data_IF_373947693326
#
_entry.id   IF_373947693326
#
_cell.length_a   1.000
_cell.length_b   1.000
_cell.length_c   1.000
_cell.angle_alpha   90.00
_cell.angle_beta   90.00
_cell.angle_gamma   90.00
#
_symmetry.space_group_name_H-M   'P 1'
#
loop_
_entity.id
_entity.type
_entity.pdbx_description
1 polymer ?
#
# COMPACT_ATOMS: atom_id res chain seq x y z
N UNK A 1 54.48 10.73 -48.64
CA UNK A 1 53.91 11.15 -46.60
C UNK A 1 52.50 11.67 -46.74
N UNK A 2 51.94 12.23 -47.80
CA UNK A 2 50.02 12.86 -48.16
C UNK A 2 49.23 11.72 -48.52
N UNK A 3 49.61 10.45 -48.34
CA UNK A 3 48.86 9.19 -48.72
C UNK A 3 48.36 8.45 -47.44
N UNK A 4 49.57 8.35 -46.35
CA UNK A 4 49.61 7.78 -45.27
C UNK A 4 48.78 9.01 -44.16
N UNK A 5 48.67 10.10 -44.31
CA UNK A 5 47.88 11.14 -43.59
C UNK A 5 46.05 10.59 -44.38
N UNK A 6 46.21 10.63 -45.53
CA UNK A 6 44.83 10.35 -45.68
C UNK A 6 44.23 8.93 -45.20
N UNK A 7 44.94 8.11 -45.40
CA UNK A 7 44.56 6.43 -45.01
C UNK A 7 44.57 6.71 -43.18
N UNK A 8 44.49 7.47 -42.00
CA UNK A 8 44.61 7.51 -40.91
C UNK A 8 43.58 7.77 -40.81
N UNK A 9 43.08 9.53 -41.55
CA UNK A 9 41.80 10.11 -41.01
C UNK A 9 40.76 9.30 -42.10
N UNK A 10 40.54 8.48 -42.82
CA UNK A 10 39.78 7.37 -42.96
C UNK A 10 39.18 6.29 -41.95
N UNK A 11 40.65 6.03 -41.71
CA UNK A 11 40.74 4.50 -40.39
C UNK A 11 39.80 5.02 -39.34
N UNK A 12 40.38 6.36 -38.89
CA UNK A 12 39.49 7.22 -37.18
C UNK A 12 38.30 7.57 -37.44
N UNK A 13 37.75 8.16 -39.14
CA UNK A 13 36.04 8.40 -39.20
C UNK A 13 35.53 7.54 -39.56
N UNK A 14 36.27 5.96 -39.99
CA UNK A 14 35.00 4.74 -40.12
C UNK A 14 35.32 4.90 -38.49
N UNK A 15 36.03 4.57 -37.73
CA UNK A 15 35.88 3.96 -36.52
C UNK A 15 35.08 4.95 -35.49
N UNK A 16 35.34 5.88 -35.82
CA UNK A 16 34.08 7.14 -34.73
C UNK A 16 32.95 6.79 -35.34
N UNK A 17 32.30 6.61 -36.80
CA UNK A 17 31.07 6.23 -36.93
C UNK A 17 30.94 4.86 -36.68
N UNK A 18 31.33 4.12 -36.17
CA UNK A 18 31.19 2.69 -36.04
C UNK A 18 30.95 2.46 -34.51
N UNK A 19 31.54 3.22 -34.39
CA UNK A 19 31.13 3.60 -32.38
C UNK A 19 30.14 4.61 -32.35
N UNK A 20 29.79 5.24 -32.58
CA UNK A 20 28.75 6.18 -32.64
C UNK A 20 27.48 5.77 -33.04
N UNK A 21 27.17 4.85 -33.91
CA UNK A 21 26.06 3.61 -34.53
C UNK A 21 25.69 2.54 -33.25
N UNK A 22 26.98 2.26 -33.00
CA UNK A 22 27.09 1.32 -31.79
C UNK A 22 26.32 1.85 -30.21
N UNK A 23 26.51 2.94 -29.77
CA UNK A 23 26.37 4.00 -28.73
C UNK A 23 24.52 4.03 -29.25
N UNK A 24 24.20 5.15 -30.31
CA UNK A 24 23.45 5.23 -30.63
C UNK A 24 22.52 3.46 -30.66
N UNK A 25 22.53 2.38 -31.01
CA UNK A 25 22.35 1.12 -30.95
C UNK A 25 21.64 0.70 -29.44
N UNK A 26 22.80 0.82 -28.88
CA UNK A 26 22.52 0.54 -27.40
C UNK A 26 21.82 1.50 -26.67
N UNK A 27 21.44 3.19 -26.96
CA UNK A 27 20.90 3.77 -26.18
C UNK A 27 19.49 3.36 -27.02
N UNK A 28 19.44 3.08 -27.98
CA UNK A 28 17.78 2.26 -28.72
C UNK A 28 17.16 1.35 -28.39
N UNK A 29 18.31 0.33 -27.72
CA UNK A 29 17.80 -0.99 -26.90
C UNK A 29 17.42 -0.75 -25.52
N UNK A 30 18.51 0.97 -25.09
CA UNK A 30 17.81 0.66 -23.44
C UNK A 30 16.67 1.77 -23.56
N UNK A 31 15.99 2.73 -24.51
CA UNK A 31 15.07 2.91 -24.57
C UNK A 31 14.12 1.92 -25.13
N UNK A 32 14.48 1.06 -26.01
CA UNK A 32 12.86 0.43 -25.94
C UNK A 32 12.63 -1.02 -25.03
N UNK A 33 13.55 -1.19 -23.91
CA UNK A 33 13.65 -1.95 -22.88
C UNK A 33 13.13 -1.28 -21.63
N UNK A 34 12.93 0.16 -21.60
CA UNK A 34 11.93 1.02 -20.85
C UNK A 34 10.47 1.64 -20.71
N UNK A 35 9.99 0.39 -19.86
CA UNK A 35 8.17 0.13 -20.12
C UNK A 35 7.98 1.44 -20.47
N UNK A 36 6.76 1.57 -21.28
CA UNK A 36 6.48 3.36 -21.64
C UNK A 36 6.38 3.68 -19.46
N UNK A 37 6.57 5.20 -19.68
CA UNK A 37 6.72 5.53 -18.34
C UNK A 37 4.81 5.33 -17.47
N UNK A 38 3.71 5.49 -18.45
CA UNK A 38 2.55 4.98 -18.28
C UNK A 38 2.05 3.84 -18.40
N UNK A 39 2.80 2.58 -18.63
CA UNK A 39 3.03 1.47 -17.77
C UNK A 39 3.12 1.29 -16.81
N UNK A 40 4.01 1.85 -16.24
CA UNK A 40 4.72 1.85 -14.57
C UNK A 40 3.63 2.27 -13.44
N UNK A 41 3.00 3.34 -14.10
CA UNK A 41 2.17 3.97 -13.47
C UNK A 41 0.66 3.22 -13.56
N UNK A 42 -0.25 2.95 -12.22
CA UNK A 42 -1.44 2.87 -12.20
C UNK A 42 -2.25 3.93 -12.95
N UNK A 43 -3.19 3.53 -13.75
CA UNK A 43 -3.78 4.47 -14.64
C UNK A 43 -5.07 5.26 -13.62
N UNK A 44 -5.56 4.54 -12.65
CA UNK A 44 -6.39 5.15 -11.63
C UNK A 44 -5.16 4.62 -10.16
N UNK A 45 -4.97 5.77 -10.03
CA UNK A 45 -4.39 6.00 -8.46
C UNK A 45 -5.67 5.97 -7.46
N UNK A 46 -6.68 5.35 -7.62
CA UNK A 46 -8.08 4.91 -7.03
C UNK A 46 -7.02 4.77 -5.45
N UNK A 47 -7.52 5.21 -4.29
CA UNK A 47 -7.30 4.86 -3.26
C UNK A 47 -7.93 3.64 -3.16
N UNK A 48 -6.85 2.23 -2.66
CA UNK A 48 -7.08 0.93 -2.13
C UNK A 48 -8.12 1.05 -1.34
N UNK A 49 -9.21 -0.24 -0.84
CA UNK A 49 -10.26 0.14 -0.19
C UNK A 49 -9.54 -0.76 1.06
N UNK A 50 -8.35 -0.92 1.50
CA UNK A 50 -7.99 -1.30 2.54
C UNK A 50 -6.32 -1.30 2.24
N UNK A 51 -5.91 -0.47 3.15
CA UNK A 51 -4.38 -0.77 3.06
C UNK A 51 -3.57 -0.67 4.79
N UNK A 52 -2.70 -1.11 4.98
CA UNK A 52 -1.65 -1.17 5.84
C UNK A 52 -0.66 -0.08 5.84
N UNK A 53 -0.15 0.89 6.44
CA UNK A 53 1.17 1.59 6.18
C UNK A 53 1.88 1.26 8.01
N UNK A 54 3.17 0.08 7.33
CA UNK A 54 4.10 0.14 8.39
C UNK A 54 5.47 0.52 8.18
N UNK A 55 6.10 1.21 9.40
CA UNK A 55 6.70 2.01 9.78
C UNK A 55 8.24 1.35 9.65
N UNK A 56 8.60 0.58 8.45
CA UNK A 56 9.51 -0.32 8.19
C UNK A 56 10.69 0.14 7.21
N UNK A 57 12.15 -0.48 7.50
CA UNK A 57 12.70 -0.37 5.92
C UNK A 57 12.90 -1.57 5.24
N UNK A 58 12.46 -2.65 5.55
CA UNK A 58 12.66 -3.98 5.80
C UNK A 58 11.54 -4.90 5.07
N UNK A 59 12.06 -4.98 3.99
CA UNK A 59 10.51 -6.09 2.63
C UNK A 59 10.57 -6.83 3.50
N UNK A 60 11.77 -7.40 3.72
CA UNK A 60 11.79 -9.25 3.97
C UNK A 60 11.03 -9.32 5.23
N UNK A 61 11.26 -8.55 6.82
CA UNK A 61 10.51 -8.57 7.49
C UNK A 61 8.91 -8.49 7.73
N UNK A 62 8.35 -7.99 6.65
CA UNK A 62 7.22 -7.11 6.50
C UNK A 62 6.68 -8.49 5.71
N UNK A 63 7.27 -9.30 4.69
CA UNK A 63 6.43 -10.70 4.14
C UNK A 63 6.34 -11.49 5.12
N UNK A 64 7.50 -12.03 5.77
CA UNK A 64 7.91 -12.78 6.99
C UNK A 64 6.99 -12.59 8.34
N UNK A 65 6.38 -11.80 8.59
CA UNK A 65 5.49 -11.14 9.72
C UNK A 65 4.40 -11.52 9.28
N UNK A 66 3.67 -11.27 8.04
CA UNK A 66 2.25 -11.54 7.10
C UNK A 66 2.33 -13.16 6.99
N UNK A 67 3.74 -13.75 6.93
CA UNK A 67 3.26 -14.92 6.10
C UNK A 67 3.66 -15.51 4.52
N UNK A 68 3.20 -14.22 3.78
CA UNK A 68 3.25 -13.71 2.49
C UNK A 68 3.91 -15.58 2.00
N UNK A 69 3.41 -16.11 0.70
CA UNK A 69 3.81 -17.12 0.81
C UNK A 69 4.46 -17.40 -1.15
N UNK A 70 4.56 -17.89 -1.68
CA UNK A 70 5.12 -17.46 -3.06
C UNK A 70 5.19 -16.12 -3.67
N UNK A 71 6.31 -15.71 -2.73
CA UNK A 71 6.12 -14.55 -3.59
C UNK A 71 6.99 -13.81 -4.96
N UNK A 72 6.56 -12.95 -5.70
CA UNK A 72 7.03 -12.59 -6.82
C UNK A 72 7.21 -11.04 -6.85
N UNK A 73 8.35 -10.76 -7.41
CA UNK A 73 8.67 -9.31 -7.82
C UNK A 73 6.87 -8.64 -8.86
N UNK A 74 6.87 -7.11 -8.61
CA UNK A 74 5.80 -7.04 -9.62
C UNK A 74 5.63 -5.44 -9.59
N UNK A 75 5.17 -4.84 -10.30
CA UNK A 75 5.20 -3.28 -10.68
C UNK A 75 4.52 -2.72 -9.50
N UNK A 76 4.24 -1.47 -9.23
CA UNK A 76 3.18 -1.05 -8.84
C UNK A 76 1.97 -1.25 -9.29
N UNK A 77 1.43 -0.87 -10.58
CA UNK A 77 0.66 -0.77 -11.09
C UNK A 77 0.08 -2.35 -11.08
N UNK A 78 0.77 -3.63 -11.25
CA UNK A 78 0.25 -4.98 -11.23
C UNK A 78 -0.23 -5.25 -9.58
N UNK A 79 0.77 -4.47 -8.50
CA UNK A 79 0.33 -4.01 -7.13
C UNK A 79 -0.78 -3.76 -6.62
N UNK A 80 -1.32 -2.67 -7.36
CA UNK A 80 -2.59 -2.03 -7.12
C UNK A 80 -4.34 -2.92 -7.89
N UNK A 81 -3.28 -3.30 -8.31
CA UNK A 81 -4.61 -3.88 -9.54
C UNK A 81 -4.89 -5.35 -9.15
N UNK A 82 -3.86 -5.81 -8.07
CA UNK A 82 -4.15 -7.25 -7.63
C UNK A 82 -5.92 -7.87 -7.00
N UNK A 83 -6.28 -8.51 -7.96
CA UNK A 83 -7.50 -9.75 -7.78
C UNK A 83 -7.03 -10.67 -6.52
N UNK A 84 -8.30 -11.55 -6.12
CA UNK A 84 -8.07 -13.00 -5.96
C UNK A 84 -7.94 -12.75 -3.79
N UNK A 85 -8.73 -13.18 -3.14
CA UNK A 85 -9.08 -13.16 -1.98
C UNK A 85 -7.99 -13.66 -1.07
N UNK A 86 -6.68 -14.21 -1.40
CA UNK A 86 -5.79 -14.49 -0.77
C UNK A 86 -4.15 -13.97 -1.17
N UNK A 87 -4.55 -12.55 -1.80
CA UNK A 87 -3.46 -11.92 -2.60
C UNK A 87 -3.22 -10.44 -1.75
N UNK A 88 -1.77 -10.34 -1.72
CA UNK A 88 -1.32 -8.95 -0.92
C UNK A 88 0.08 -8.62 -1.97
N UNK A 89 -0.06 -7.02 -1.93
CA UNK A 89 1.30 -6.36 -2.82
C UNK A 89 1.80 -5.74 -1.52
N UNK A 90 3.14 -6.20 -1.57
CA UNK A 90 3.76 -5.19 -0.30
C UNK A 90 4.88 -4.36 -0.85
N UNK A 91 5.27 -2.71 -1.10
CA UNK A 91 5.85 -1.87 -1.61
C UNK A 91 7.52 -1.98 -1.44
N UNK A 92 7.58 -1.07 -1.74
CA UNK A 92 9.60 -1.14 -1.62
C UNK A 92 8.90 0.22 -0.33
N UNK A 93 9.61 0.29 0.27
CA UNK A 93 9.74 1.59 1.21
C UNK A 93 9.33 3.04 0.38
N UNK A 94 8.82 3.46 0.83
CA UNK A 94 8.53 5.52 0.53
C UNK A 94 8.38 5.79 1.97
N UNK A 95 9.39 6.95 1.82
CA UNK A 95 9.82 8.16 3.00
C UNK A 95 9.77 7.03 4.61
N UNK A 96 10.26 6.15 4.35
CA UNK A 96 10.47 5.44 5.88
C UNK A 96 9.32 4.49 5.78
N UNK A 97 7.99 4.38 4.98
CA UNK A 97 7.02 3.41 4.90
C UNK A 97 7.04 2.39 4.33
N UNK A 98 6.20 1.33 4.48
CA UNK A 98 5.86 0.05 3.75
C UNK A 98 4.36 0.14 3.37
N UNK A 99 3.71 0.33 2.47
CA UNK A 99 2.41 0.05 1.94
C UNK A 99 2.23 -1.50 1.59
N UNK A 100 0.98 -1.50 2.38
CA UNK A 100 0.77 -3.67 2.14
C UNK A 100 -0.99 -3.33 1.83
N UNK A 101 -1.01 -3.60 0.74
CA UNK A 101 -2.51 -3.56 -0.22
C UNK A 101 -2.94 -4.86 -0.45
N UNK A 102 -4.51 -5.29 -0.79
CA UNK A 102 -4.74 -6.35 -1.51
C UNK A 102 -5.96 -6.73 -0.36
N UNK A 103 -6.47 -7.81 -1.03
CA UNK A 103 -8.41 -7.84 -0.66
C UNK A 103 -7.81 -9.21 0.48
N UNK A 104 -6.67 -9.92 1.14
CA UNK A 104 -6.01 -10.56 1.65
C UNK A 104 -6.03 -10.34 3.18
N UNK A 105 -6.31 -8.20 3.33
CA UNK A 105 -6.15 -7.58 4.57
C UNK A 105 -7.29 -8.07 5.17
N UNK A 106 -7.72 -7.96 6.87
CA UNK A 106 -9.09 -8.13 7.41
C UNK A 106 -9.72 -7.31 6.98
N UNK A 107 -11.25 -7.12 7.10
CA UNK A 107 -12.29 -6.61 6.41
C UNK A 107 -12.51 -6.51 7.97
N UNK A 108 -13.16 -5.42 8.48
CA UNK A 108 -13.89 -5.24 10.02
C UNK A 108 -15.20 -5.10 9.89
N UNK A 109 -15.88 -5.00 8.76
CA UNK A 109 -17.15 -4.90 8.46
C UNK A 109 -17.38 -6.55 9.00
N UNK A 110 -16.58 -7.65 8.72
CA UNK A 110 -16.59 -9.05 8.50
C UNK A 110 -16.38 -9.76 10.23
N UNK A 111 -15.62 -8.98 10.66
CA UNK A 111 -14.42 -9.55 12.01
C UNK A 111 -13.85 -8.63 12.10
N UNK A 112 -14.33 -8.18 13.30
CA UNK A 112 -13.39 -6.64 13.73
C UNK A 112 -12.56 -7.12 14.74
N UNK A 113 -12.83 -8.17 15.30
CA UNK A 113 -11.70 -8.92 16.46
C UNK A 113 -10.63 -9.67 15.72
N UNK A 114 -10.92 -10.48 14.62
CA UNK A 114 -10.01 -10.71 14.15
C UNK A 114 -9.09 -9.64 13.33
N UNK A 115 -9.43 -8.57 13.10
CA UNK A 115 -8.52 -7.34 12.63
C UNK A 115 -7.67 -7.13 13.80
N UNK A 116 -8.59 -6.63 14.86
CA UNK A 116 -7.72 -6.75 16.34
C UNK A 116 -6.64 -7.07 16.17
N UNK A 117 -7.04 -8.47 16.14
CA UNK A 117 -5.98 -9.60 17.00
C UNK A 117 -4.48 -9.81 15.93
N UNK A 118 -4.84 -10.13 14.36
CA UNK A 118 -4.13 -9.49 13.07
C UNK A 118 -3.14 -8.03 13.95
N UNK A 119 -3.70 -6.99 13.04
CA UNK A 119 -3.17 -6.16 13.54
C UNK A 119 -2.35 -5.45 14.93
N UNK A 120 -2.53 -6.48 15.89
CA UNK A 120 -1.91 -6.45 17.49
C UNK A 120 -1.07 -7.41 17.14
N UNK A 121 -0.79 -8.61 16.46
CA UNK A 121 0.55 -9.11 16.31
C UNK A 121 1.16 -8.78 15.24
N UNK A 122 0.93 -8.06 14.29
CA UNK A 122 1.84 -7.62 13.62
C UNK A 122 2.50 -6.78 13.97
N UNK A 123 2.01 -5.76 14.83
CA UNK A 123 2.65 -4.61 15.28
C UNK A 123 3.60 -5.11 16.21
N UNK A 124 3.34 -6.29 17.14
CA UNK A 124 4.15 -6.48 18.37
C UNK A 124 5.78 -6.99 17.18
N UNK A 125 5.68 -7.23 16.11
CA UNK A 125 7.04 -7.81 15.23
C UNK A 125 7.28 -6.66 14.90
N UNK A 126 6.91 -5.65 14.10
CA UNK A 126 7.27 -4.90 12.98
C UNK A 126 7.30 -3.30 13.90
N UNK A 127 6.70 -3.08 14.81
CA UNK A 127 6.89 -1.77 15.78
C UNK A 127 5.60 -0.95 15.86
N UNK A 128 4.88 -0.11 14.56
CA UNK A 128 4.32 0.88 13.94
C UNK A 128 3.61 0.54 13.31
N UNK A 129 2.38 0.12 13.32
CA UNK A 129 1.53 0.17 12.05
C UNK A 129 -0.01 0.82 11.91
N UNK A 130 -0.28 1.08 10.87
CA UNK A 130 -1.78 1.79 10.49
C UNK A 130 -2.22 0.88 9.76
N UNK A 131 -3.67 0.71 9.97
CA UNK A 131 -4.61 0.04 8.98
C UNK A 131 -5.49 1.05 8.73
N UNK A 132 -6.04 1.23 7.62
CA UNK A 132 -7.28 1.99 7.07
C UNK A 132 -8.04 1.05 6.12
N UNK A 133 -9.64 1.68 6.10
CA UNK A 133 -10.45 0.82 5.16
C UNK A 133 -11.15 2.01 5.10
N UNK A 134 -11.95 1.95 3.92
CA UNK A 134 -13.08 2.66 3.41
C UNK A 134 -14.06 2.20 2.38
N UNK A 135 -15.01 2.29 2.37
CA UNK A 135 -16.10 2.13 1.35
C UNK A 135 -16.73 2.76 1.01
N UNK A 136 -16.79 4.44 0.09
CA UNK A 136 -17.39 5.31 -0.27
C UNK A 136 -18.81 5.47 -0.96
N UNK A 137 -19.61 3.66 -1.12
CA UNK A 137 -20.83 3.47 -1.24
C UNK A 137 -21.46 3.53 -0.28
N UNK A 138 -21.10 2.89 0.66
CA UNK A 138 -21.64 2.44 2.21
C UNK A 138 -21.74 3.65 3.45
N UNK A 139 -20.40 4.59 2.86
CA UNK A 139 -20.10 5.32 4.12
C UNK A 139 -19.26 4.81 5.20
N UNK A 140 -18.60 3.47 4.78
CA UNK A 140 -17.86 2.50 5.99
C UNK A 140 -16.53 2.90 5.85
N UNK A 141 -16.11 3.42 6.66
CA UNK A 141 -14.52 3.07 7.24
C UNK A 141 -14.07 2.69 8.88
N UNK A 142 -12.89 2.62 8.61
CA UNK A 142 -11.85 2.17 9.24
C UNK A 142 -10.70 3.00 9.51
N UNK A 143 -9.90 3.16 10.94
CA UNK A 143 -8.84 3.17 11.07
C UNK A 143 -7.90 3.03 11.91
N UNK A 144 -6.97 2.85 12.40
CA UNK A 144 -6.20 2.26 13.45
C UNK A 144 -4.88 2.43 13.30
N UNK A 145 -4.04 2.80 14.67
CA UNK A 145 -3.19 2.82 14.94
C UNK A 145 -2.21 1.86 16.50
N UNK A 146 -1.18 1.00 15.55
CA UNK A 146 -0.97 0.50 16.80
C UNK A 146 0.73 0.38 16.48
N UNK A 147 1.34 0.47 18.16
CA UNK A 147 2.33 0.04 18.57
C UNK A 147 2.49 -0.98 19.18
N UNK A 148 3.55 -1.75 18.94
CA UNK A 148 4.81 -3.06 19.86
C UNK A 148 3.47 -3.62 20.12
N UNK A 149 2.11 -4.29 19.57
CA UNK A 149 1.04 -4.82 20.16
C UNK A 149 0.29 -4.49 20.78
N UNK A 150 0.09 -3.35 20.66
CA UNK A 150 -1.13 -2.30 21.29
C UNK A 150 -1.85 -1.14 20.39
N UNK A 151 -3.19 -1.53 20.54
CA UNK A 151 -3.67 -0.56 19.87
C UNK A 151 -3.87 0.61 20.68
N UNK A 152 -3.21 1.86 20.35
CA UNK A 152 -3.44 3.32 20.43
C UNK A 152 -4.58 3.82 20.14
N UNK A 153 -5.27 3.21 19.26
CA UNK A 153 -6.04 4.04 18.61
C UNK A 153 -6.72 3.57 17.44
N UNK A 154 -8.20 3.31 17.31
CA UNK A 154 -9.23 2.69 16.69
C UNK A 154 -10.83 3.02 16.19
N UNK A 155 -11.15 3.29 15.07
CA UNK A 155 -12.45 3.46 14.99
C UNK A 155 -12.78 2.80 13.74
N UNK A 156 -13.82 1.99 14.04
CA UNK A 156 -14.45 1.66 12.94
C UNK A 156 -16.42 1.78 12.78
N UNK A 157 -16.74 1.94 11.84
CA UNK A 157 -18.12 2.60 11.33
C UNK A 157 -18.08 1.21 9.92
N UNK A 158 -19.48 0.79 9.98
CA UNK A 158 -20.18 -0.42 9.10
C UNK A 158 -21.29 -0.25 9.10
N UNK A 159 -22.42 0.62 9.36
CA UNK A 159 -23.87 1.03 9.40
C UNK A 159 -23.98 1.37 11.17
N UNK A 160 -22.59 0.76 11.95
CA UNK A 160 -22.76 0.82 13.22
C UNK A 160 -21.42 0.88 13.30
N UNK A 161 -21.60 1.40 15.28
CA UNK A 161 -19.65 1.61 15.39
C UNK A 161 -19.39 0.16 15.99
N UNK A 162 -18.43 -0.22 15.54
CA UNK A 162 -17.94 -1.98 15.52
C UNK A 162 -16.56 -2.03 16.30
N UNK A 163 -15.93 -0.82 16.33
CA UNK A 163 -14.82 -0.43 16.82
C UNK A 163 -14.59 1.19 17.78
N UNK A 164 -14.47 1.18 18.99
CA UNK A 164 -13.81 2.50 19.07
C UNK A 164 -13.38 2.81 20.29
N UNK A 165 -11.87 2.69 19.63
CA UNK A 165 -10.83 2.51 21.15
C UNK A 165 -10.24 3.74 21.22
N UNK A 166 -9.40 3.94 22.63
CA UNK A 166 -8.32 5.33 22.77
C UNK A 166 -8.86 6.60 22.42
N UNK A 167 -8.14 7.76 22.52
CA UNK A 167 -8.46 8.89 22.47
C UNK A 167 -8.74 9.49 20.70
N UNK A 168 -9.43 10.61 20.67
CA UNK A 168 -9.01 10.66 19.20
C UNK A 168 -7.19 11.71 19.23
N UNK A 169 -6.96 11.57 18.08
CA UNK A 169 -5.83 12.51 17.53
C UNK A 169 -6.17 13.73 16.98
N UNK A 170 -4.91 14.25 17.57
CA UNK A 170 -5.05 16.24 17.13
C UNK A 170 -5.57 16.09 15.46
N UNK A 171 -4.49 14.78 14.64
CA UNK A 171 -5.08 15.12 13.52
C UNK A 171 -6.16 14.53 13.25
N UNK A 172 -7.32 13.81 13.72
CA UNK A 172 -8.79 13.60 13.63
C UNK A 172 -9.57 14.63 14.09
N UNK A 173 -9.18 15.18 15.03
CA UNK A 173 -9.88 16.99 15.30
C UNK A 173 -9.12 17.64 14.54
N UNK A 174 -8.08 18.27 13.71
CA UNK A 174 -7.88 19.20 13.05
C UNK A 174 -8.61 18.72 11.73
N UNK A 175 -8.89 17.44 11.09
CA UNK A 175 -9.98 16.74 9.94
C UNK A 175 -11.50 16.94 10.37
N UNK A 176 -12.06 17.41 11.13
CA UNK A 176 -13.09 17.38 12.24
C UNK A 176 -14.08 16.28 12.17
N UNK A 177 -13.15 15.03 11.86
CA UNK A 177 -13.85 13.32 12.19
C UNK A 177 -14.33 13.31 13.56
N UNK A 178 -15.42 12.63 13.39
CA UNK A 178 -16.00 12.54 15.13
C UNK A 178 -16.33 11.19 14.77
N UNK A 179 -16.38 10.23 15.96
CA UNK A 179 -17.14 9.34 15.99
C UNK A 179 -18.13 8.71 16.88
N UNK A 180 -19.02 8.01 16.49
CA UNK A 180 -19.94 7.40 17.30
C UNK A 180 -19.74 6.76 17.98
N UNK A 181 -20.78 6.83 19.47
CA UNK A 181 -20.46 5.87 20.18
C UNK A 181 -21.24 4.39 19.96
N UNK A 182 -20.56 3.43 20.80
CA UNK A 182 -21.10 2.18 20.35
C UNK A 182 -22.76 1.98 20.79
N UNK A 183 -23.03 1.19 19.78
CA UNK A 183 -24.74 0.84 20.02
C UNK A 183 -25.95 2.11 19.01
N UNK A 184 -24.66 3.23 18.26
CA UNK A 184 -25.19 4.25 17.45
C UNK A 184 -25.60 3.42 16.21
N UNK A 185 -26.76 3.23 15.82
CA UNK A 185 -27.29 2.82 14.53
C UNK A 185 -27.34 3.81 13.15
N UNK A 186 -27.24 3.46 12.01
CA UNK A 186 -27.65 4.50 11.20
C UNK A 186 -28.99 5.09 11.09
N UNK A 187 -29.92 4.11 11.27
CA UNK A 187 -31.40 4.72 11.76
C UNK A 187 -31.40 5.69 12.75
N UNK A 188 -30.59 5.92 13.79
CA UNK A 188 -30.98 6.68 14.72
C UNK A 188 -30.24 8.27 14.69
N UNK A 189 -29.45 8.15 13.39
CA UNK A 189 -28.45 9.35 13.19
C UNK A 189 -29.40 10.45 12.60
N UNK A 190 -29.19 11.51 13.31
CA UNK A 190 -29.57 12.99 12.77
C UNK A 190 -28.72 13.25 11.07
N UNK A 191 -29.27 14.27 10.45
CA UNK A 191 -28.47 14.75 9.51
C UNK A 191 -26.86 15.44 9.53
N UNK A 192 -26.81 16.33 10.59
CA UNK A 192 -25.62 16.14 10.84
C UNK A 192 -24.39 14.96 10.95
N UNK A 193 -25.02 14.33 11.76
CA UNK A 193 -24.32 13.19 12.09
C UNK A 193 -23.65 12.01 10.95
N UNK A 194 -25.19 11.92 9.93
CA UNK A 194 -24.41 11.40 8.49
C UNK A 194 -23.62 12.17 7.84
N UNK A 195 -23.76 13.54 7.71
CA UNK A 195 -23.00 14.07 7.40
C UNK A 195 -21.51 14.12 7.77
N UNK A 196 -21.47 14.05 8.99
CA UNK A 196 -19.75 13.34 10.11
C UNK A 196 -19.35 12.59 9.44
N UNK A 197 -20.17 11.11 9.15
CA UNK A 197 -19.76 10.33 8.70
C UNK A 197 -19.26 10.09 7.03
N UNK A 198 -19.93 10.81 6.37
CA UNK A 198 -19.12 11.09 4.95
C UNK A 198 -18.17 11.84 5.46
N UNK A 199 -18.19 13.36 6.12
CA UNK A 199 -16.82 13.46 6.02
C UNK A 199 -15.56 12.56 6.51
N UNK A 200 -15.60 11.69 7.51
CA UNK A 200 -14.91 11.04 8.16
C UNK A 200 -14.41 9.46 6.96
N UNK A 201 -15.36 9.23 5.81
CA UNK A 201 -14.63 8.06 4.78
C UNK A 201 -14.34 9.30 3.90
N UNK A 202 -14.59 10.39 3.52
CA UNK A 202 -13.81 11.39 2.83
C UNK A 202 -12.27 11.85 3.14
N UNK A 203 -12.05 11.68 4.22
CA UNK A 203 -11.13 12.47 5.02
C UNK A 203 -10.17 11.25 5.60
N UNK A 204 -10.38 10.03 5.23
CA UNK A 204 -9.33 8.76 5.46
C UNK A 204 -8.11 8.71 4.91
N UNK A 205 -7.77 8.93 3.66
CA UNK A 205 -7.06 9.75 2.59
C UNK A 205 -6.08 10.78 3.18
N UNK A 206 -6.71 11.84 3.75
CA UNK A 206 -5.95 12.76 4.67
C UNK A 206 -5.38 12.28 5.74
N UNK A 207 -6.31 11.95 6.54
CA UNK A 207 -5.72 11.44 7.99
C UNK A 207 -4.32 10.28 7.72
N UNK A 208 -4.80 9.31 6.73
CA UNK A 208 -3.60 8.40 6.20
C UNK A 208 -2.09 9.58 6.05
N UNK A 209 -2.47 10.69 5.02
CA UNK A 209 -1.65 11.26 4.66
C UNK A 209 -0.68 11.92 6.15
N UNK A 210 -1.26 12.40 7.24
CA UNK A 210 -0.49 12.99 8.31
C UNK A 210 -0.23 12.23 9.05
N UNK A 211 -0.56 10.65 9.27
CA UNK A 211 0.15 9.73 9.83
C UNK A 211 0.91 8.66 9.22
N UNK A 212 0.85 8.80 8.35
CA UNK A 212 1.86 7.93 7.43
C UNK A 212 2.30 8.49 5.97
N UNK A 213 1.46 8.27 5.04
CA UNK A 213 1.63 7.95 3.64
C UNK A 213 0.11 7.94 3.21
N UNK A 214 -0.59 8.84 1.81
CA UNK A 214 -2.08 8.84 1.36
C UNK A 214 -1.36 7.81 0.02
N UNK A 215 -1.89 6.61 -0.15
CA UNK A 215 -1.62 5.83 -1.42
C UNK A 215 -1.86 6.58 -2.73
N UNK A 216 -3.08 7.32 -2.56
CA UNK A 216 -3.47 8.35 -3.91
C UNK A 216 -2.24 9.43 -4.14
N UNK A 217 -1.74 9.99 -3.09
CA UNK A 217 -1.37 11.14 -3.62
C UNK A 217 0.54 10.85 -3.09
N UNK A 218 0.92 9.48 -3.69
CA UNK A 218 2.04 8.99 -4.44
C UNK A 218 2.91 9.60 -5.63
N UNK A 219 3.68 10.14 -5.45
CA UNK A 219 4.66 10.45 -6.56
C UNK A 219 4.91 9.83 -7.70
N UNK A 220 4.48 10.19 -9.17
CA UNK A 220 4.90 9.41 -10.14
C UNK A 220 6.52 8.48 -9.89
N UNK A 221 7.35 9.50 -9.61
CA UNK A 221 8.74 8.67 -9.61
C UNK A 221 8.81 7.43 -9.16
N UNK A 222 8.23 7.34 -8.22
CA UNK A 222 8.08 6.58 -6.60
C UNK A 222 7.42 5.17 -8.01
N UNK A 223 7.21 4.89 -8.72
CA UNK A 223 6.64 3.93 -9.08
C UNK A 223 7.31 3.38 -10.45
N UNK A 224 8.20 4.50 -10.66
CA UNK A 224 8.92 4.22 -11.67
C UNK A 224 10.69 3.62 -11.38
N UNK A 225 10.85 3.72 -9.43
CA UNK A 225 12.57 3.44 -9.31
C UNK A 225 12.40 1.96 -8.97
N UNK A 226 11.33 1.75 -8.15
CA UNK A 226 11.14 0.45 -7.47
C UNK A 226 10.05 -0.24 -7.97
N UNK A 227 10.05 -2.01 -8.13
CA UNK A 227 9.18 -2.75 -7.57
C UNK A 227 8.79 -3.11 -6.47
N UNK A 228 7.95 -3.74 -5.66
CA UNK A 228 7.33 -4.35 -4.75
C UNK A 228 7.64 -5.90 -5.04
N UNK A 229 6.51 -6.89 -4.20
CA UNK A 229 6.35 -7.77 -3.96
C UNK A 229 5.16 -8.26 -3.97
N UNK A 230 4.35 -8.81 -4.48
CA UNK A 230 3.17 -9.85 -4.12
C UNK A 230 3.16 -11.56 -4.02
N UNK A 231 2.03 -11.55 -3.23
CA UNK A 231 2.21 -13.12 -3.27
C UNK A 231 0.93 -13.24 -2.42
N UNK A 232 0.75 -14.75 -1.68
CA UNK A 232 -0.39 -15.70 -1.23
C UNK A 232 -0.55 -15.11 0.35
N UNK A 233 -1.64 -14.64 0.93
CA UNK A 233 -1.28 -15.23 2.41
C UNK A 233 -2.47 -16.07 2.96
N UNK A 234 -1.89 -17.45 3.25
CA UNK A 234 -2.55 -18.25 3.52
C UNK A 234 -3.44 -18.02 4.67
N UNK A 235 -4.50 -18.50 5.33
CA UNK A 235 -5.08 -18.31 6.27
C UNK A 235 -4.22 -19.38 7.27
N UNK A 236 -3.85 -19.18 8.34
CA UNK A 236 -3.25 -19.86 9.72
C UNK A 236 -3.92 -21.47 9.68
N UNK A 237 -3.55 -21.91 9.02
CA UNK A 237 -4.27 -23.33 9.17
C UNK A 237 -4.73 -23.78 10.84
N UNK A 238 -6.54 -23.58 10.65
CA UNK A 238 -6.35 -23.87 12.03
C UNK A 238 -6.35 -25.37 12.72
N UNK A 239 -5.70 -24.94 13.76
CA UNK A 239 -5.24 -25.51 14.72
C UNK A 239 -6.49 -26.69 14.77
N UNK A 240 -6.44 -27.97 13.79
CA UNK A 240 -7.59 -29.09 14.38
C UNK A 240 -6.99 -29.31 15.25
N UNK A 241 -8.02 -29.25 16.36
CA UNK A 241 -7.83 -29.62 17.84
C UNK A 241 -8.14 -31.22 17.45
N UNK A 242 -7.29 -32.01 17.75
CA UNK A 242 -7.72 -33.59 17.82
C UNK A 242 -7.97 -34.47 19.05
N UNK A 243 -9.44 -33.98 19.27
CA UNK A 243 -10.39 -34.69 20.21
C UNK A 243 -10.08 -36.23 19.61
N UNK A 244 -8.73 -36.69 20.67
CA UNK A 244 -8.24 -37.71 21.00
C UNK A 244 -9.63 -38.79 21.93
N UNK A 245 -10.79 -39.18 21.72
CA UNK A 245 -11.18 -40.15 21.92
C UNK A 245 -10.22 -41.58 23.29
#
# INVERSE_FOLDING_TARGET
MLGLFLGILLVSGGFYLMTRKQILAIRREKAMSRPALEELIPSNLDLPEQWLAIRSGNVAAVQETLGLSNPRRCTWKDGFAISGVERLFISPPVNGWILVVGPALPAPEEDVDFCFHFLSHISKRLGHVQFFSLNSALSHHCWVRAHTGRIERAYAWCGETLWNQGKATPEESVLGMECQDYGTTVEELDFQQVNHLNRNTANISHLAARWSLNPAALKPDVFVKSAGITGELFPAASETETETE
#
